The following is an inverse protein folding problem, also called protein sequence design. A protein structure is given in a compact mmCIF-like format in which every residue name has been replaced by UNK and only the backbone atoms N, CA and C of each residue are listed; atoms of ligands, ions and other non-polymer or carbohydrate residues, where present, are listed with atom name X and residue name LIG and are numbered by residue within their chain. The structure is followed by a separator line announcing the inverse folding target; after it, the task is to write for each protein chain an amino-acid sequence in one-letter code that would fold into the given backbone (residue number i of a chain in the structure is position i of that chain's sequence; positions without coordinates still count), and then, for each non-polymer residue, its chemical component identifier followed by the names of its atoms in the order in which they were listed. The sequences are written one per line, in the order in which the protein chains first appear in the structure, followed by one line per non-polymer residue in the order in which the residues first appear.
data_IF_630231479195
#
_entry.id   IF_630231479195
#
_cell.length_a   1.000
_cell.length_b   1.000
_cell.length_c   1.000
_cell.angle_alpha   90.00
_cell.angle_beta   90.00
_cell.angle_gamma   90.00
#
_symmetry.space_group_name_H-M   'P 1'
#
loop_
_entity.id
_entity.type
_entity.pdbx_description
1 polymer ?
#
# COMPACT_ATOMS: atom_id res chain seq x y z
N UNK A 1 10.22 -14.93 -10.93
CA UNK A 1 9.51 -13.89 -10.60
C UNK A 1 9.32 -12.81 -9.59
N UNK A 2 9.54 -11.76 -10.24
CA UNK A 2 9.62 -10.45 -9.26
C UNK A 2 8.67 -10.47 -7.82
N UNK A 3 9.14 -9.31 -7.50
CA UNK A 3 8.12 -9.09 -5.85
C UNK A 3 6.81 -8.68 -6.27
N UNK A 4 5.71 -9.22 -5.90
CA UNK A 4 4.03 -8.73 -5.85
C UNK A 4 4.25 -7.13 -6.22
N UNK A 5 3.47 -6.84 -6.95
CA UNK A 5 3.95 -5.43 -7.47
C UNK A 5 4.68 -5.05 -8.52
N UNK A 6 5.88 -5.50 -8.95
CA UNK A 6 6.62 -5.64 -9.52
C UNK A 6 6.28 -5.69 -10.90
N UNK A 7 5.52 -4.34 -11.85
CA UNK A 7 5.02 -4.21 -12.73
C UNK A 7 5.82 -3.84 -13.87
N UNK A 8 6.97 -3.45 -13.79
CA UNK A 8 7.84 -3.11 -15.19
C UNK A 8 9.04 -4.19 -14.95
N UNK A 9 8.81 -5.16 -13.90
CA UNK A 9 9.88 -6.47 -13.71
C UNK A 9 11.19 -6.06 -13.61
N UNK A 10 11.54 -5.20 -12.80
CA UNK A 10 12.92 -4.95 -12.50
C UNK A 10 13.69 -5.15 -11.34
N UNK A 11 12.68 -5.80 -10.46
CA UNK A 11 12.94 -6.65 -9.29
C UNK A 11 12.50 -5.85 -8.10
N UNK A 12 12.07 -4.70 -8.32
CA UNK A 12 12.40 -3.29 -7.16
C UNK A 12 10.66 -3.12 -7.05
N UNK A 13 10.20 -2.66 -6.08
CA UNK A 13 9.18 -2.02 -5.62
C UNK A 13 9.68 -0.76 -5.51
N UNK A 14 9.43 0.10 -6.81
CA UNK A 14 9.97 1.78 -7.02
C UNK A 14 8.72 2.74 -7.63
N UNK A 15 8.60 3.65 -7.28
CA UNK A 15 8.42 4.62 -7.73
C UNK A 15 6.91 4.35 -9.22
N UNK A 16 8.17 3.96 -10.26
CA UNK A 16 7.54 3.47 -11.81
C UNK A 16 6.35 2.94 -11.07
N UNK A 17 6.82 1.65 -10.62
CA UNK A 17 5.69 0.40 -10.14
C UNK A 17 4.11 1.26 -10.00
N UNK A 18 3.96 2.54 -8.66
CA UNK A 18 2.97 2.73 -8.59
C UNK A 18 2.49 3.66 -9.77
N UNK A 19 3.15 4.42 -10.83
CA UNK A 19 3.22 5.14 -11.56
C UNK A 19 2.06 4.41 -12.88
N UNK A 20 2.71 3.52 -12.85
CA UNK A 20 2.45 2.22 -13.83
C UNK A 20 0.49 1.77 -13.32
N UNK A 21 0.31 1.68 -11.78
CA UNK A 21 -0.81 1.35 -11.44
C UNK A 21 -2.02 2.30 -11.22
N UNK A 22 -1.39 3.46 -11.26
CA UNK A 22 -2.20 5.15 -11.54
C UNK A 22 -2.71 5.10 -12.57
N UNK A 23 -1.84 4.43 -13.53
CA UNK A 23 -2.43 4.36 -15.19
C UNK A 23 -3.14 3.10 -15.78
N UNK A 24 -2.76 2.29 -15.10
CA UNK A 24 -4.03 1.29 -15.55
C UNK A 24 -5.00 1.49 -14.52
N UNK A 25 -5.29 1.91 -13.62
CA UNK A 25 -6.74 2.62 -12.56
C UNK A 25 -7.62 3.32 -13.87
N UNK A 26 -6.66 4.76 -14.30
CA UNK A 26 -7.25 5.88 -14.74
C UNK A 26 -7.60 5.00 -16.49
N UNK A 27 -6.72 3.89 -16.78
CA UNK A 27 -7.39 3.06 -18.26
C UNK A 27 -8.07 2.78 -17.71
N UNK A 28 -8.72 2.32 -16.83
CA UNK A 28 -10.06 1.28 -16.86
C UNK A 28 -9.09 -0.24 -16.85
N UNK A 29 -7.96 -0.80 -16.88
CA UNK A 29 -7.37 -1.68 -17.08
C UNK A 29 -7.89 -2.94 -16.69
N UNK A 30 -8.22 -4.12 -17.34
CA UNK A 30 -8.28 -5.27 -16.86
C UNK A 30 -7.49 -6.50 -16.92
N UNK A 31 -6.48 -6.05 -16.72
CA UNK A 31 -4.79 -6.69 -16.54
C UNK A 31 -5.07 -7.20 -15.35
N UNK A 32 -5.12 -8.73 -14.83
CA UNK A 32 -5.31 -9.05 -13.29
C UNK A 32 -3.64 -8.73 -12.58
N UNK A 33 -2.54 -8.59 -13.65
CA UNK A 33 -1.36 -8.52 -12.25
C UNK A 33 -1.44 -7.03 -11.79
N UNK A 34 -2.71 -5.85 -11.98
CA UNK A 34 -3.18 -4.85 -11.34
C UNK A 34 -3.37 -5.14 -9.99
N UNK A 35 -4.67 -6.19 -10.31
CA UNK A 35 -5.45 -6.42 -8.79
C UNK A 35 -4.60 -7.53 -7.54
N UNK A 36 -3.78 -6.62 -7.29
CA UNK A 36 -2.53 -7.04 -6.15
C UNK A 36 -3.36 -7.18 -4.62
N UNK A 37 -4.95 -6.82 -4.40
CA UNK A 37 -5.42 -6.86 -3.33
C UNK A 37 -5.67 -8.14 -3.68
N UNK A 38 -6.30 -8.21 -4.62
CA UNK A 38 -7.13 -10.13 -4.59
C UNK A 38 -8.68 -9.63 -4.50
N UNK A 39 -8.97 -8.75 -4.51
CA UNK A 39 -10.68 -8.86 -4.68
C UNK A 39 -11.26 -8.47 -6.28
N UNK A 40 -10.58 -8.45 -6.92
CA UNK A 40 -11.35 -8.74 -8.98
C UNK A 40 -11.29 -7.21 -9.14
N UNK A 41 -10.88 -6.44 -8.92
CA UNK A 41 -11.60 -5.39 -9.32
C UNK A 41 -9.74 -4.65 -9.17
N UNK A 42 -9.74 -3.14 -10.35
CA UNK A 42 -8.59 -2.98 -10.48
C UNK A 42 -9.00 -1.26 -10.16
N UNK A 43 -8.45 -1.15 -8.82
CA UNK A 43 -9.41 0.34 -7.94
C UNK A 43 -8.09 1.23 -7.25
N UNK A 44 -8.37 2.05 -6.75
CA UNK A 44 -7.79 2.69 -5.17
C UNK A 44 -7.02 2.28 -4.52
N UNK A 45 -8.12 1.05 -3.94
CA UNK A 45 -7.76 -0.35 -3.26
C UNK A 45 -6.68 -0.73 -2.99
N UNK A 46 -6.18 -1.17 -4.58
CA UNK A 46 -4.57 -2.16 -4.87
C UNK A 46 -3.84 -0.80 -5.07
N UNK A 47 -3.92 0.21 -4.91
CA UNK A 47 -2.70 1.41 -5.07
C UNK A 47 -2.64 1.64 -3.54
N UNK A 48 -3.51 1.53 -2.56
CA UNK A 48 -3.87 1.30 -1.08
C UNK A 48 -2.44 0.05 -0.45
N UNK A 49 -3.48 -0.87 -1.27
CA UNK A 49 -2.64 -2.16 -0.39
C UNK A 49 -0.78 -2.02 -0.78
N UNK A 50 -0.92 -1.62 -2.52
CA UNK A 50 0.76 -1.56 -3.04
C UNK A 50 1.95 -0.85 -2.15
N UNK A 51 0.91 0.55 -1.26
CA UNK A 51 1.84 1.50 -0.62
C UNK A 51 2.15 1.09 0.66
N UNK A 52 0.95 0.01 1.06
CA UNK A 52 0.74 -0.25 2.86
C UNK A 52 1.44 -1.58 3.31
N UNK A 53 0.80 -2.38 2.55
CA UNK A 53 1.01 -3.68 2.46
C UNK A 53 2.73 -4.46 2.14
N UNK A 54 2.06 -4.43 0.34
CA UNK A 54 3.48 -4.64 -0.42
C UNK A 54 4.82 -3.73 0.29
N UNK A 55 5.00 -2.24 0.12
CA UNK A 55 6.31 -1.20 -0.07
C UNK A 55 6.36 -1.33 1.57
N UNK A 56 4.90 -1.26 2.24
CA UNK A 56 5.01 -1.06 3.78
C UNK A 56 5.71 0.25 3.90
N UNK A 57 5.28 1.08 3.37
CA UNK A 57 5.35 2.79 3.29
C UNK A 57 4.11 3.58 3.69
N UNK A 58 4.16 4.91 3.27
CA UNK A 58 2.99 5.63 3.55
C UNK A 58 2.63 6.39 2.33
N UNK A 59 1.74 6.94 1.82
CA UNK A 59 1.55 8.23 0.95
C UNK A 59 2.26 9.59 1.70
N UNK A 60 3.16 9.93 0.58
CA UNK A 60 3.47 10.90 0.87
C UNK A 60 5.24 10.73 0.91
N UNK A 61 5.63 9.10 1.23
CA UNK A 61 7.00 9.24 0.89
C UNK A 61 7.02 8.95 -0.35
N UNK A 62 8.00 10.05 -1.05
CA UNK A 62 8.01 10.21 -2.42
C UNK A 62 9.45 9.91 -2.41
N UNK A 63 10.20 9.43 -1.80
CA UNK A 63 11.63 8.96 -1.74
C UNK A 63 11.50 6.96 -1.58
N UNK A 64 10.83 6.59 -0.93
CA UNK A 64 10.23 5.52 -0.52
C UNK A 64 11.22 5.10 0.07
N UNK A 65 11.62 5.67 0.67
CA UNK A 65 12.98 4.71 2.29
C UNK A 65 11.92 4.54 3.32
N UNK A 66 10.59 4.72 3.23
CA UNK A 66 9.76 4.36 4.16
C UNK A 66 9.45 5.03 5.32
N UNK A 67 9.49 6.17 5.13
CA UNK A 67 9.37 7.04 6.34
C UNK A 67 8.67 8.43 5.33
N UNK A 68 7.74 9.54 6.17
CA UNK A 68 6.80 10.10 5.35
C UNK A 68 7.31 11.53 6.54
N UNK A 69 8.53 12.21 6.23
CA UNK A 69 8.94 13.11 6.63
C UNK A 69 9.06 14.40 5.64
N UNK A 70 10.14 15.75 6.40
CA UNK A 70 9.96 17.04 5.83
C UNK A 70 11.34 16.40 4.11
N UNK A 71 12.13 15.53 4.61
CA UNK A 71 12.70 15.18 2.86
C UNK A 71 11.68 14.85 1.89
N UNK A 72 10.90 14.56 1.63
CA UNK A 72 10.04 14.38 1.41
C UNK A 72 9.27 15.43 0.42
N UNK A 73 8.77 16.41 1.26
CA UNK A 73 8.19 17.66 1.21
C UNK A 73 9.94 18.17 -0.13
N UNK A 74 10.93 18.05 0.12
CA UNK A 74 11.83 18.73 -0.27
C UNK A 74 12.17 18.00 -1.79
N UNK A 75 11.95 16.91 -1.38
CA UNK A 75 12.16 15.76 -2.71
C UNK A 75 11.24 16.27 -3.80
N UNK A 76 9.57 16.22 -3.62
CA UNK A 76 8.88 16.85 -4.43
C UNK A 76 8.60 18.28 -5.14
N UNK A 77 9.06 19.55 -3.95
CA UNK A 77 9.18 20.57 -3.84
C UNK A 77 10.46 21.11 -4.70
N UNK A 78 11.79 20.32 -4.98
CA UNK A 78 12.75 20.40 -6.13
C UNK A 78 12.18 20.32 -7.35
N UNK A 79 11.93 19.35 -7.68
CA UNK A 79 10.79 19.22 -8.83
C UNK A 79 10.20 20.56 -9.85
N UNK A 80 9.22 21.13 -8.71
CA UNK A 80 8.76 22.37 -9.45
C UNK A 80 7.34 22.11 -9.90
N UNK A 81 6.89 21.33 -9.77
CA UNK A 81 5.41 20.64 -10.46
C UNK A 81 4.51 21.01 -9.46
N UNK A 82 4.23 21.42 -8.65
CA UNK A 82 3.24 22.03 -7.59
C UNK A 82 2.76 22.85 -8.12
N UNK A 83 1.26 23.07 -8.45
CA UNK A 83 0.38 23.38 -9.38
C UNK A 83 1.01 24.41 -9.96
N UNK A 84 1.62 23.85 -11.01
CA UNK A 84 2.57 24.78 -12.47
C UNK A 84 1.58 24.76 -13.70
N UNK A 85 0.18 24.44 -13.43
CA UNK A 85 -0.89 24.39 -14.49
C UNK A 85 0.24 23.37 -15.97
N UNK A 86 0.78 22.34 -15.57
CA UNK A 86 1.13 21.54 -16.55
C UNK A 86 0.40 20.41 -16.34
N UNK A 87 -0.31 20.05 -17.18
CA UNK A 87 -1.28 18.62 -17.08
C UNK A 87 -0.52 17.31 -17.27
N UNK A 88 -0.65 16.13 -16.37
CA UNK A 88 -0.25 15.11 -16.25
C UNK A 88 1.48 14.68 -16.52
N UNK A 89 2.33 15.73 -16.03
CA UNK A 89 3.66 15.36 -15.73
C UNK A 89 4.15 15.12 -14.55
N UNK A 90 3.72 15.02 -13.64
CA UNK A 90 3.55 14.23 -12.33
C UNK A 90 3.37 12.83 -12.37
N UNK A 91 5.02 12.16 -11.53
CA UNK A 91 4.54 11.08 -10.65
C UNK A 91 4.39 11.10 -9.50
N UNK A 92 4.73 9.43 -9.19
CA UNK A 92 4.79 9.10 -7.30
C UNK A 92 6.01 10.04 -6.73
N UNK A 93 6.98 9.79 -7.36
CA UNK A 93 8.23 10.94 -6.96
C UNK A 93 8.36 12.09 -6.90
N UNK A 94 7.79 12.88 -7.92
CA UNK A 94 7.15 14.46 -8.37
C UNK A 94 6.17 14.88 -7.45
N UNK A 95 5.21 13.74 -6.68
CA UNK A 95 4.29 14.60 -5.88
C UNK A 95 2.74 13.89 -5.98
N UNK A 96 2.44 13.08 -7.23
CA UNK A 96 1.24 12.76 -7.49
C UNK A 96 0.45 11.48 -6.26
N UNK A 97 0.62 11.86 -5.06
CA UNK A 97 0.12 10.59 -4.08
C UNK A 97 -1.16 10.38 -4.50
N UNK A 98 -2.01 11.25 -4.86
CA UNK A 98 -3.52 10.46 -5.12
C UNK A 98 -3.60 10.02 -6.65
N UNK A 99 -2.59 9.66 -7.47
CA UNK A 99 -2.51 8.83 -8.55
C UNK A 99 -3.24 9.85 -10.16
N UNK A 100 -3.42 11.36 -10.03
CA UNK A 100 -4.26 11.72 -10.69
C UNK A 100 -3.31 12.89 -11.74
N UNK A 101 -2.19 11.75 -11.56
CA UNK A 101 -1.03 12.82 -12.58
C UNK A 101 -0.07 14.16 -12.59
N UNK A 102 -1.45 14.71 -11.27
CA UNK A 102 -0.62 16.04 -11.07
C UNK A 102 -0.05 16.38 -9.49
N UNK A 103 0.54 17.40 -9.31
CA UNK A 103 0.82 17.80 -7.96
C UNK A 103 0.34 18.99 -7.57
N UNK A 104 -0.75 18.40 -6.50
CA UNK A 104 -1.28 20.00 -6.29
C UNK A 104 -1.68 19.62 -4.84
N UNK A 105 -3.17 20.45 -3.97
CA UNK A 105 -2.92 20.61 -2.79
C UNK A 105 -4.01 19.02 -2.34
N UNK A 106 -4.73 18.50 -3.52
CA UNK A 106 -5.09 16.97 -3.11
C UNK A 106 -4.81 15.94 -2.78
N UNK A 107 -3.00 15.66 -3.01
CA UNK A 107 -2.27 14.90 -3.02
C UNK A 107 -1.65 15.16 -1.63
N UNK A 108 -1.74 16.67 -0.77
CA UNK A 108 -1.60 16.12 0.54
C UNK A 108 -2.84 15.85 1.27
N UNK A 109 -3.77 16.25 0.67
CA UNK A 109 -5.34 15.02 1.29
C UNK A 109 -4.88 14.34 1.38
N UNK A 110 -4.43 13.34 0.44
CA UNK A 110 -4.15 11.90 0.19
C UNK A 110 -2.89 11.59 1.41
N UNK A 111 -2.33 11.90 1.52
CA UNK A 111 -1.23 11.87 2.10
C UNK A 111 -1.15 11.59 3.68
N UNK A 112 -1.76 13.15 4.16
CA UNK A 112 -2.36 13.31 5.47
C UNK A 112 -3.40 12.21 6.32
N UNK A 113 -4.44 11.70 5.15
CA UNK A 113 -5.37 10.73 5.69
C UNK A 113 -4.79 9.27 6.36
N UNK A 114 -3.72 8.97 5.81
CA UNK A 114 -2.67 7.89 6.71
C UNK A 114 -2.15 8.28 7.87
N UNK A 115 -1.94 9.41 8.61
CA UNK A 115 -1.32 10.00 10.02
C UNK A 115 0.00 9.74 9.99
N UNK A 116 0.52 9.27 8.63
CA UNK A 116 2.20 8.22 8.74
C UNK A 116 3.10 10.07 8.72
N UNK A 117 3.14 11.27 8.58
CA UNK A 117 3.94 12.38 8.65
C UNK A 117 4.93 12.17 10.17
N UNK A 118 5.77 12.08 10.10
CA UNK A 118 7.07 12.27 10.96
C UNK A 118 6.62 10.97 12.27
N UNK A 119 6.30 10.00 11.57
CA UNK A 119 5.89 8.51 12.56
C UNK A 119 7.13 7.88 12.48
N UNK A 120 8.26 7.81 11.65
CA UNK A 120 9.21 6.89 11.69
C UNK A 120 8.65 6.34 10.72
N UNK A 121 9.44 5.16 10.42
CA UNK A 121 9.32 3.78 9.29
C UNK A 121 8.38 2.97 9.91
N UNK A 122 7.41 2.89 8.54
CA UNK A 122 6.14 2.13 8.78
C UNK A 122 6.60 0.87 9.11
N UNK A 123 6.03 0.23 10.58
CA UNK A 123 6.37 -1.04 10.75
C UNK A 123 5.57 -2.26 9.95
N UNK A 124 6.61 -2.61 9.57
CA UNK A 124 5.60 -4.19 8.80
C UNK A 124 4.72 -5.16 9.83
N UNK A 125 3.51 -4.88 9.18
CA UNK A 125 2.13 -5.57 9.93
C UNK A 125 2.82 -7.08 10.16
N UNK A 126 3.13 -7.81 11.15
CA UNK A 126 4.01 -9.17 11.45
C UNK A 126 2.35 -9.75 11.49
N UNK A 127 2.66 -10.76 10.86
CA UNK A 127 0.94 -11.43 10.80
C UNK A 127 0.92 -12.05 11.98
N UNK A 128 0.03 -12.07 12.85
CA UNK A 128 -0.15 -12.12 13.84
C UNK A 128 -0.12 -13.88 13.91
N UNK A 129 0.31 -14.91 14.92
CA UNK A 129 -0.08 -16.36 14.49
C UNK A 129 -1.28 -16.42 15.17
N UNK A 130 -2.23 -16.88 14.30
CA UNK A 130 -3.25 -17.48 15.07
C UNK A 130 -3.23 -18.23 16.52
N UNK A 131 -3.92 -17.73 17.51
CA UNK A 131 -4.00 -18.71 18.71
C UNK A 131 -4.34 -20.17 18.75
N UNK A 132 -3.41 -21.08 18.78
CA UNK A 132 -4.05 -22.39 18.23
C UNK A 132 -4.90 -22.93 19.10
N UNK A 133 -6.45 -22.50 17.88
CA UNK A 133 -7.72 -22.64 18.51
C UNK A 133 -7.88 -24.11 18.39
N UNK A 134 -7.00 -24.84 17.62
CA UNK A 134 -7.37 -26.17 17.58
C UNK A 134 -7.03 -26.55 18.89
N UNK A 135 -5.97 -26.57 19.04
CA UNK A 135 -5.89 -26.78 20.87
C UNK A 135 -6.49 -26.37 21.60
N UNK A 136 -7.66 -25.22 21.80
CA UNK A 136 -8.29 -25.14 22.52
C UNK A 136 -9.72 -26.12 22.35
N UNK A 137 -9.95 -26.26 20.88
CA UNK A 137 -10.97 -27.47 20.44
C UNK A 137 -10.81 -29.15 21.11
N UNK A 138 -9.57 -29.16 21.00
CA UNK A 138 -9.35 -30.74 21.44
C UNK A 138 -9.41 -30.87 22.97
N UNK A 139 -9.10 -29.93 23.57
CA UNK A 139 -9.50 -29.72 25.36
C UNK A 139 -11.02 -29.62 25.63
N UNK A 140 -11.87 -28.92 24.76
CA UNK A 140 -13.27 -28.94 24.58
C UNK A 140 -13.64 -30.13 24.72
N UNK A 141 -13.09 -30.74 23.67
CA UNK A 141 -13.98 -32.04 23.26
C UNK A 141 -13.78 -33.63 24.09
N UNK A 142 -12.60 -33.38 24.88
CA UNK A 142 -12.17 -34.28 25.79
C UNK A 142 -12.86 -34.43 27.21
N UNK A 143 -13.46 -33.09 27.87
CA UNK A 143 -14.31 -33.10 28.87
C UNK A 143 -15.67 -33.02 28.91
N UNK A 144 -16.30 -33.42 27.11
CA UNK A 144 -17.84 -33.61 27.55
C UNK A 144 -17.57 -35.14 27.00
N UNK A 145 -16.83 -35.92 26.10
CA UNK A 145 -16.31 -37.20 26.26
C UNK A 145 -16.63 -37.89 27.43
N UNK A 146 -15.68 -37.34 28.64
CA UNK A 146 -15.34 -37.71 30.01
C UNK A 146 -16.66 -37.66 30.86
N UNK A 147 -17.63 -36.45 30.38
CA UNK A 147 -18.94 -36.40 31.45
C UNK A 147 -20.04 -37.57 30.96
N UNK A 148 -20.40 -37.86 29.39
CA UNK A 148 -21.00 -38.49 28.85
C UNK A 148 -21.01 -40.05 29.01
N UNK A 149 -19.87 -40.43 29.73
CA UNK A 149 -19.13 -41.72 30.01
C UNK A 149 -19.55 -42.07 31.13
N UNK A 150 -20.24 -41.15 32.26
CA UNK A 150 -20.57 -41.37 33.49
C UNK A 150 -22.07 -41.03 33.95
N UNK A 151 -23.19 -41.23 33.27
CA UNK A 151 -23.97 -41.60 33.15
C UNK A 151 -24.71 -42.65 33.20
#
# INVERSE_FOLDING_TARGET
AGPAGDFNGNGQLDAEDIDLLSAAISDNSTDSKFDVNGDGEITRADRAFWVEDLKQTYFGDSNLDGVFDTTDFVTVFVQGEYEDDIAGNSGWADGDWNGDTEFDSSDFVEAFQGNGFEQGPRAAVASVPEPASWLLALFGLGAVIRRGRRS
#
